data_IF_003745388036
#
_entry.id   IF_003745388036
#
_cell.length_a   1.000
_cell.length_b   1.000
_cell.length_c   1.000
_cell.angle_alpha   90.00
_cell.angle_beta   90.00
_cell.angle_gamma   90.00
#
_symmetry.space_group_name_H-M   'P 1'
#
loop_
_entity.id
_entity.type
_entity.pdbx_description
1 polymer ?
#
# COMPACT_ATOMS: atom_id res chain seq x y z
N UNK A 1 -13.60 21.72 38.67
CA UNK A 1 -12.59 23.04 38.45
C UNK A 1 -13.57 24.16 38.82
N UNK A 2 -13.50 25.31 39.46
CA UNK A 2 -14.25 26.36 39.62
C UNK A 2 -14.28 27.12 38.71
N UNK A 3 -15.01 27.59 37.79
CA UNK A 3 -14.95 28.09 36.57
C UNK A 3 -15.16 29.66 36.58
N UNK A 4 -15.69 30.14 37.70
CA UNK A 4 -15.69 31.50 37.87
C UNK A 4 -14.70 31.63 38.51
N UNK A 5 -13.84 31.11 39.49
CA UNK A 5 -12.80 31.64 40.00
C UNK A 5 -11.03 31.34 39.12
N UNK A 6 -11.46 30.16 38.15
CA UNK A 6 -10.59 29.97 37.32
C UNK A 6 -10.59 31.01 36.00
N UNK A 7 -8.63 31.53 35.52
CA UNK A 7 -9.16 32.54 34.35
C UNK A 7 -8.03 32.33 33.59
N UNK A 8 -7.92 32.33 32.18
CA UNK A 8 -6.65 32.50 31.36
C UNK A 8 -7.14 34.22 30.68
N UNK A 9 -5.31 34.61 30.62
CA UNK A 9 -5.09 36.06 30.60
C UNK A 9 -3.69 35.56 29.18
N UNK A 10 -4.09 36.39 28.12
CA UNK A 10 -3.39 36.75 27.19
C UNK A 10 -2.42 37.46 27.55
N UNK A 11 -1.18 37.87 27.47
CA UNK A 11 -0.36 39.49 27.92
C UNK A 11 0.37 39.33 26.14
N UNK A 12 0.57 40.28 26.10
CA UNK A 12 1.93 40.83 24.35
C UNK A 12 3.36 41.22 25.33
N UNK A 13 4.28 41.27 24.43
CA UNK A 13 5.81 41.18 25.20
C UNK A 13 5.96 42.04 26.12
N UNK A 14 4.88 43.11 26.40
CA UNK A 14 5.06 44.62 27.17
C UNK A 14 4.11 44.17 28.37
N UNK A 15 3.25 43.51 28.35
CA UNK A 15 2.88 42.73 29.61
C UNK A 15 1.77 43.30 29.85
N UNK A 16 0.88 43.90 28.48
CA UNK A 16 -0.65 44.42 28.41
C UNK A 16 -1.19 43.17 28.55
N UNK A 17 -2.43 42.92 28.83
CA UNK A 17 -3.43 42.12 28.48
C UNK A 17 -4.31 42.11 26.89
N UNK A 18 -4.63 41.01 26.53
CA UNK A 18 -5.28 41.45 25.17
C UNK A 18 -6.51 40.81 25.70
N UNK A 19 -7.48 41.58 24.42
CA UNK A 19 -9.09 42.04 24.74
C UNK A 19 -9.45 40.10 24.32
N UNK A 20 -10.21 39.25 25.19
CA UNK A 20 -10.82 37.93 24.48
C UNK A 20 -12.32 37.73 25.39
N UNK A 21 -12.86 36.69 24.92
CA UNK A 21 -13.44 35.93 25.35
C UNK A 21 -13.45 34.73 26.27
N UNK A 22 -13.74 34.09 27.44
CA UNK A 22 -13.48 33.26 28.17
C UNK A 22 -15.02 32.32 28.59
N UNK A 23 -14.37 30.96 27.72
CA UNK A 23 -15.72 29.79 27.91
C UNK A 23 -15.54 28.56 28.40
N UNK A 24 -16.42 27.92 29.24
CA UNK A 24 -16.35 26.81 29.72
C UNK A 24 -17.49 25.73 28.85
N UNK A 25 -17.12 24.65 28.22
CA UNK A 25 -17.89 23.83 28.11
C UNK A 25 -18.30 22.54 29.16
N UNK A 26 -19.35 23.09 29.06
CA UNK A 26 -20.51 22.19 30.29
C UNK A 26 -20.29 20.92 30.18
N UNK A 27 -19.88 19.93 31.38
CA UNK A 27 -19.95 18.62 31.84
C UNK A 27 -17.98 18.48 31.46
N UNK A 28 -17.27 19.38 31.22
CA UNK A 28 -15.82 19.08 30.95
C UNK A 28 -15.34 19.86 32.08
N UNK A 29 -13.64 19.59 32.10
CA UNK A 29 -13.13 20.01 32.52
C UNK A 29 -12.16 21.00 31.90
N UNK A 30 -13.12 22.01 30.80
CA UNK A 30 -12.17 22.89 29.54
C UNK A 30 -12.00 23.99 29.99
N UNK A 31 -11.65 24.84 29.86
CA UNK A 31 -11.48 26.32 29.80
C UNK A 31 -11.17 26.61 28.83
N UNK A 32 -11.88 27.74 28.13
CA UNK A 32 -10.71 28.36 26.37
C UNK A 32 -10.98 29.66 27.10
N UNK A 33 -9.97 30.12 25.92
CA UNK A 33 -10.03 32.03 25.53
C UNK A 33 -10.00 31.91 24.38
N UNK A 34 -10.30 33.00 23.68
CA UNK A 34 -10.96 33.53 22.77
C UNK A 34 -10.58 35.06 22.04
N UNK A 35 -9.11 35.38 21.53
CA UNK A 35 -8.44 36.68 21.50
C UNK A 35 -9.50 37.50 20.62
N UNK A 36 -10.36 38.69 20.71
CA UNK A 36 -11.13 39.49 20.06
C UNK A 36 -10.30 40.19 18.82
N UNK A 37 -9.21 40.02 18.52
CA UNK A 37 -8.17 40.52 17.59
C UNK A 37 -7.09 39.88 16.71
N UNK A 38 -7.07 40.14 15.62
CA UNK A 38 -5.85 39.28 15.13
C UNK A 38 -4.57 40.05 15.77
N UNK A 39 -3.61 38.79 16.05
CA UNK A 39 -2.37 38.80 16.91
C UNK A 39 -1.05 39.48 15.37
N UNK A 40 -0.78 40.50 15.68
CA UNK A 40 0.29 40.78 14.98
C UNK A 40 2.09 39.99 15.39
N UNK A 41 2.97 40.26 14.44
CA UNK A 41 4.05 38.89 15.00
C UNK A 41 4.87 39.35 16.57
N UNK A 42 4.90 38.52 17.30
CA UNK A 42 5.69 39.14 18.19
C UNK A 42 5.07 38.19 19.51
N UNK A 43 6.03 38.09 20.77
CA UNK A 43 5.95 37.03 22.12
C UNK A 43 4.97 37.36 23.30
N UNK A 44 4.12 36.36 23.32
CA UNK A 44 2.95 36.87 23.78
C UNK A 44 3.21 35.51 25.20
N UNK A 45 2.36 35.64 26.07
CA UNK A 45 2.52 34.85 27.29
C UNK A 45 0.80 34.68 27.74
N UNK A 46 0.52 33.41 27.95
CA UNK A 46 -0.87 32.92 28.45
C UNK A 46 -0.25 32.77 30.16
N UNK A 47 -1.43 33.23 30.77
CA UNK A 47 -1.47 33.42 32.00
C UNK A 47 -2.63 32.31 32.55
N UNK A 48 -2.64 31.40 33.31
CA UNK A 48 -3.84 30.46 33.68
C UNK A 48 -3.63 30.42 34.85
N UNK A 49 -5.03 31.24 35.66
CA UNK A 49 -5.01 30.68 37.07
C UNK A 49 -6.57 29.46 37.01
N UNK A 50 -5.84 28.25 37.69
CA UNK A 50 -6.96 27.13 37.43
C UNK A 50 -7.34 27.29 39.04
N UNK A 51 -8.47 27.11 39.42
CA UNK A 51 -9.34 27.06 41.13
C UNK A 51 -9.99 25.63 40.86
N UNK A 52 -9.74 25.12 41.54
CA UNK A 52 -10.35 23.54 42.48
C UNK A 52 -11.42 23.88 42.94
N UNK A 53 -12.34 22.91 43.23
CA UNK A 53 -13.95 23.47 43.77
C UNK A 53 -13.79 23.24 44.88
N UNK A 54 -12.87 22.30 46.09
CA UNK A 54 -12.32 23.03 47.25
C UNK A 54 -11.26 24.45 47.35
N UNK A 55 -11.38 25.08 46.40
CA UNK A 55 -10.90 26.08 46.81
C UNK A 55 -9.23 26.60 46.30
N UNK A 56 -8.27 25.36 46.24
CA UNK A 56 -7.18 25.28 45.88
C UNK A 56 -6.88 26.11 44.92
N UNK A 57 -5.53 26.66 44.60
CA UNK A 57 -5.40 27.43 43.21
C UNK A 57 -4.13 27.32 42.89
N UNK A 58 -3.70 27.11 41.48
CA UNK A 58 -2.62 27.62 40.61
C UNK A 58 -2.58 28.18 39.55
N UNK A 59 -1.01 28.85 39.49
CA UNK A 59 -0.81 30.23 38.25
C UNK A 59 0.38 29.36 37.20
N UNK A 60 0.27 29.34 35.50
CA UNK A 60 0.72 28.59 34.91
C UNK A 60 0.94 29.42 33.72
N UNK A 61 2.77 30.05 33.89
CA UNK A 61 2.45 30.89 32.69
C UNK A 61 3.35 30.56 31.18
N UNK A 62 2.37 30.13 30.23
CA UNK A 62 2.86 29.75 29.14
C UNK A 62 3.16 30.63 28.05
N UNK A 63 4.64 30.94 27.64
CA UNK A 63 4.98 31.74 26.32
C UNK A 63 4.77 31.49 25.21
N UNK A 64 4.72 31.89 24.24
CA UNK A 64 3.93 31.48 22.82
C UNK A 64 4.70 32.81 21.85
N UNK A 65 4.97 32.92 20.90
CA UNK A 65 5.47 33.54 19.63
C UNK A 65 4.32 33.87 18.22
N UNK A 66 3.80 34.82 17.85
CA UNK A 66 3.20 34.82 16.87
C UNK A 66 3.81 35.04 15.76
N UNK A 67 4.16 34.53 14.55
CA UNK A 67 5.14 35.22 13.39
C UNK A 67 4.03 35.11 12.07
N UNK A 68 4.32 35.66 11.30
CA UNK A 68 3.75 35.99 9.81
C UNK A 68 4.29 35.61 9.27
N UNK A 69 5.10 34.09 9.12
CA UNK A 69 5.23 33.61 8.33
C UNK A 69 4.68 33.98 6.72
N UNK A 70 6.04 34.30 6.18
CA UNK A 70 5.62 34.89 4.59
C UNK A 70 5.40 33.05 3.99
N UNK A 71 4.49 32.50 3.94
CA UNK A 71 4.42 31.64 3.76
C UNK A 71 4.06 31.67 1.73
N UNK A 72 4.98 31.35 0.98
CA UNK A 72 4.91 31.38 -0.61
C UNK A 72 4.35 29.97 -1.12
N UNK A 73 3.64 30.01 -1.36
CA UNK A 73 3.03 29.08 -2.49
C UNK A 73 3.49 28.62 -4.17
N UNK A 74 4.13 27.60 -4.60
CA UNK A 74 4.43 28.17 -5.56
C UNK A 74 4.02 26.97 -6.71
N UNK A 75 3.14 27.20 -7.71
CA UNK A 75 2.51 26.27 -8.24
C UNK A 75 2.75 26.56 -9.88
N UNK A 76 2.07 25.75 -10.80
CA UNK A 76 2.25 25.66 -12.35
C UNK A 76 1.90 26.82 -12.63
N UNK A 77 0.75 27.64 -12.04
CA UNK A 77 0.02 28.65 -12.05
C UNK A 77 0.80 30.43 -11.87
N UNK A 78 1.94 30.24 -11.12
CA UNK A 78 2.54 31.71 -10.91
C UNK A 78 1.79 32.70 -10.11
N UNK A 79 0.80 32.25 -9.31
CA UNK A 79 -0.38 33.41 -8.71
C UNK A 79 -0.69 32.93 -7.60
N UNK A 80 -0.79 33.36 -6.05
CA UNK A 80 -1.08 33.14 -5.41
C UNK A 80 -2.40 32.37 -4.91
N UNK A 81 -1.96 31.19 -4.95
CA UNK A 81 -3.22 30.06 -4.75
C UNK A 81 -4.02 30.30 -3.64
N UNK A 82 -5.34 30.25 -4.16
CA UNK A 82 -6.64 29.61 -3.43
C UNK A 82 -6.26 28.62 -2.63
N UNK A 83 -6.33 28.05 -1.51
CA UNK A 83 -6.12 26.68 -1.42
C UNK A 83 -7.50 25.94 -1.90
N UNK A 84 -6.97 24.88 -2.81
CA UNK A 84 -8.13 24.02 -3.28
C UNK A 84 -7.45 23.05 -4.43
N UNK A 85 -6.84 23.07 -5.33
CA UNK A 85 -6.79 21.49 -6.28
C UNK A 85 -5.30 21.65 -7.07
N UNK A 86 -4.25 22.32 -6.63
CA UNK A 86 -2.60 21.85 -7.49
C UNK A 86 -1.33 21.37 -7.15
N UNK A 87 -1.10 20.96 -7.45
CA UNK A 87 0.49 20.83 -7.20
C UNK A 87 1.44 21.53 -6.40
N UNK A 88 2.02 22.05 -5.63
CA UNK A 88 3.00 23.29 -4.92
C UNK A 88 3.90 23.03 -4.07
N UNK A 89 4.88 23.90 -4.02
CA UNK A 89 6.28 23.83 -3.25
C UNK A 89 5.54 24.79 -2.05
N UNK A 90 5.84 24.79 -0.96
CA UNK A 90 5.32 25.49 0.49
C UNK A 90 6.89 25.86 0.42
N UNK A 91 7.24 27.27 0.91
CA UNK A 91 8.14 27.74 1.81
C UNK A 91 7.70 28.94 3.29
N UNK A 92 8.04 27.96 4.16
CA UNK A 92 7.72 29.05 5.12
C UNK A 92 8.87 29.55 5.56
N UNK A 93 8.97 31.16 5.33
CA UNK A 93 10.30 31.68 6.01
C UNK A 93 10.06 31.92 7.56
N UNK A 94 11.23 31.38 8.38
CA UNK A 94 11.10 31.73 9.44
C UNK A 94 11.84 32.97 10.32
N UNK A 95 12.37 33.71 8.84
CA UNK A 95 12.91 35.06 9.46
C UNK A 95 12.69 36.35 7.98
N UNK A 96 12.07 37.25 8.31
CA UNK A 96 11.93 38.05 7.54
C UNK A 96 12.70 38.95 6.59
N UNK A 97 13.76 38.58 7.06
CA UNK A 97 15.40 39.75 6.18
C UNK A 97 16.26 38.15 5.68
N UNK A 98 15.99 37.34 6.25
CA UNK A 98 16.55 36.11 5.49
C UNK A 98 15.27 34.68 4.64
N UNK A 99 15.79 34.91 4.09
CA UNK A 99 15.38 33.91 2.95
C UNK A 99 15.92 32.50 3.06
N UNK A 100 16.89 32.26 3.43
CA UNK A 100 18.28 30.56 3.79
C UNK A 100 18.18 30.63 2.20
N UNK A 101 17.10 30.84 0.89
CA UNK A 101 17.48 30.19 -0.30
C UNK A 101 18.82 30.94 -0.89
N UNK A 102 19.80 29.68 -1.31
CA UNK A 102 20.75 30.20 -2.22
C UNK A 102 20.95 29.65 -3.28
N UNK A 103 21.36 30.09 -4.18
CA UNK A 103 21.43 29.31 -5.43
C UNK A 103 23.06 29.07 -6.01
N UNK A 104 23.03 28.11 -7.34
CA UNK A 104 24.33 27.39 -7.58
C UNK A 104 25.81 28.76 -8.51
N UNK A 105 25.09 29.73 -8.26
CA UNK A 105 25.82 30.93 -8.57
C UNK A 105 26.60 31.70 -8.04
N UNK A 106 26.30 31.68 -6.51
CA UNK A 106 26.23 32.20 -5.54
C UNK A 106 25.64 33.41 -4.63
N UNK A 107 24.42 33.83 -5.51
CA UNK A 107 23.41 34.06 -5.20
C UNK A 107 22.71 34.12 -3.73
N UNK A 108 23.04 34.53 -2.67
CA UNK A 108 22.11 34.20 -1.31
C UNK A 108 21.41 35.18 -1.63
N UNK A 109 19.82 34.60 -0.08
CA UNK A 109 18.60 35.56 0.39
C UNK A 109 17.91 35.56 -0.73
N UNK A 110 17.59 34.60 -1.70
CA UNK A 110 16.84 34.98 -2.44
C UNK A 110 15.00 35.03 -2.70
N UNK A 111 14.68 35.58 -3.44
CA UNK A 111 13.32 35.45 -3.42
C UNK A 111 12.46 34.37 -3.38
N UNK A 112 11.41 33.34 -3.19
CA UNK A 112 10.85 32.46 -3.21
C UNK A 112 10.39 32.11 -4.52
N UNK A 113 9.78 33.78 -4.69
CA UNK A 113 9.30 33.77 -6.18
C UNK A 113 9.68 33.69 -7.56
N UNK A 114 11.13 33.20 -7.09
CA UNK A 114 12.31 32.90 -8.30
C UNK A 114 12.15 31.57 -8.82
N UNK A 115 11.73 30.50 -8.18
CA UNK A 115 11.50 29.01 -8.22
C UNK A 115 10.20 29.13 -8.67
N UNK A 116 10.21 28.13 -10.06
CA UNK A 116 9.10 28.20 -10.68
C UNK A 116 9.12 26.31 -10.52
N UNK A 117 7.25 26.06 -10.93
CA UNK A 117 6.78 24.34 -11.01
C UNK A 117 6.63 24.77 -12.61
N UNK A 118 6.89 23.46 -13.56
CA UNK A 118 6.24 23.14 -14.32
C UNK A 118 5.69 21.58 -14.43
N UNK A 119 4.71 21.28 -15.12
CA UNK A 119 4.04 19.91 -15.94
C UNK A 119 5.38 19.33 -16.92
N UNK A 120 5.78 18.20 -16.65
CA UNK A 120 6.33 17.69 -17.72
C UNK A 120 5.96 16.28 -17.78
N UNK A 121 6.36 15.67 -19.66
CA UNK A 121 6.21 14.32 -19.23
C UNK A 121 7.08 13.59 -18.43
N UNK A 122 6.82 12.10 -18.02
CA UNK A 122 7.44 11.57 -17.05
C UNK A 122 9.16 11.41 -18.02
N UNK A 123 10.07 11.54 -17.65
CA UNK A 123 10.95 11.59 -17.74
C UNK A 123 12.16 10.04 -16.82
N UNK A 124 13.05 9.76 -18.16
CA UNK A 124 13.50 8.47 -18.00
C UNK A 124 12.65 6.84 -17.90
N UNK A 125 12.85 5.89 -17.86
CA UNK A 125 11.81 4.77 -17.20
C UNK A 125 11.31 4.81 -16.41
N UNK A 126 10.16 4.12 -16.09
CA UNK A 126 9.63 3.82 -15.01
C UNK A 126 10.01 2.54 -14.27
N UNK A 127 10.75 2.38 -12.41
CA UNK A 127 10.62 1.45 -11.85
C UNK A 127 9.71 0.19 -12.44
N UNK A 128 9.75 -1.18 -12.82
CA UNK A 128 8.92 -2.05 -13.20
C UNK A 128 7.75 -2.07 -12.26
N UNK A 129 6.71 -2.09 -12.73
CA UNK A 129 5.26 -2.23 -11.94
C UNK A 129 4.77 -1.28 -11.78
N UNK A 130 5.42 0.51 -11.43
CA UNK A 130 4.97 1.34 -11.01
C UNK A 130 4.09 2.42 -12.36
N UNK A 131 3.21 3.26 -11.94
CA UNK A 131 2.13 3.90 -13.00
C UNK A 131 2.17 5.29 -12.22
N UNK A 132 3.06 6.29 -12.61
CA UNK A 132 2.37 7.63 -12.75
C UNK A 132 0.95 8.05 -11.83
N UNK A 133 0.80 8.31 -11.36
CA UNK A 133 -0.62 8.72 -10.81
C UNK A 133 -0.64 10.19 -10.98
N UNK A 134 -1.44 10.87 -12.15
CA UNK A 134 -1.52 12.43 -11.75
C UNK A 134 -0.28 12.81 -12.76
N UNK A 135 -0.11 13.88 -12.26
CA UNK A 135 0.98 14.53 -13.49
C UNK A 135 2.49 14.64 -13.11
N UNK A 136 3.50 15.00 -13.30
CA UNK A 136 4.96 14.67 -13.29
C UNK A 136 5.58 16.40 -12.91
N UNK A 137 6.26 17.25 -12.18
CA UNK A 137 6.06 18.14 -12.18
C UNK A 137 7.93 18.27 -11.92
N UNK A 138 8.36 19.75 -12.60
CA UNK A 138 9.85 20.02 -12.27
C UNK A 138 9.83 21.28 -11.88
N UNK A 139 10.77 21.33 -11.25
CA UNK A 139 11.32 22.79 -10.40
C UNK A 139 12.45 23.65 -11.31
N UNK A 140 12.37 24.71 -11.64
CA UNK A 140 13.02 25.51 -12.40
C UNK A 140 13.06 27.12 -11.54
N UNK A 141 14.56 27.94 -11.92
CA UNK A 141 14.59 29.02 -12.01
C UNK A 141 14.00 30.12 -12.46
N UNK A 142 14.15 31.08 -12.21
CA UNK A 142 13.82 32.61 -13.02
C UNK A 142 14.95 32.88 -13.46
N UNK A 143 15.68 33.12 -14.85
CA UNK A 143 16.80 34.06 -15.05
C UNK A 143 17.17 34.69 -14.52
N UNK A 144 18.38 35.82 -13.93
CA UNK A 144 19.95 34.64 -14.19
C UNK A 144 20.17 33.42 -13.45
N UNK A 145 19.22 32.72 -11.89
CA UNK A 145 19.25 32.60 -11.28
C UNK A 145 19.49 30.36 -11.67
N UNK A 146 20.72 29.66 -11.33
CA UNK A 146 20.55 28.44 -11.40
C UNK A 146 20.77 27.48 -10.20
N UNK A 147 19.65 26.28 -10.68
CA UNK A 147 20.28 25.25 -10.26
C UNK A 147 21.54 24.06 -9.82
N UNK A 148 21.56 23.47 -8.45
CA UNK A 148 20.61 23.56 -7.72
C UNK A 148 20.27 24.81 -6.64
N UNK A 149 19.43 24.84 -6.23
CA UNK A 149 18.92 25.47 -4.43
C UNK A 149 18.96 25.15 -3.67
N UNK A 150 19.88 25.78 -2.35
CA UNK A 150 19.24 25.08 -0.98
C UNK A 150 18.47 25.99 0.06
N UNK A 151 18.10 25.21 0.92
CA UNK A 151 17.16 25.89 1.64
C UNK A 151 17.94 25.80 3.03
N UNK A 152 18.46 27.15 3.79
CA UNK A 152 18.77 26.68 5.19
C UNK A 152 18.02 26.84 5.97
N UNK A 153 17.64 25.30 6.73
CA UNK A 153 16.74 24.94 8.14
C UNK A 153 16.40 26.08 9.01
N UNK A 154 18.01 26.85 9.32
CA UNK A 154 17.24 27.86 10.53
C UNK A 154 16.23 28.97 9.73
N UNK A 155 16.22 29.35 8.70
CA UNK A 155 15.39 30.71 7.93
C UNK A 155 14.55 30.43 7.37
N UNK A 156 14.30 29.03 6.65
CA UNK A 156 12.68 28.36 6.07
C UNK A 156 12.57 27.36 6.24
N UNK A 157 11.25 26.66 5.87
CA UNK A 157 11.37 25.54 5.98
C UNK A 157 10.12 24.87 4.47
N UNK A 158 10.80 24.24 3.83
CA UNK A 158 9.85 23.68 3.19
C UNK A 158 9.50 22.29 2.83
N UNK A 159 8.73 22.47 1.70
CA UNK A 159 8.04 21.45 1.77
C UNK A 159 7.43 21.36 0.18
N UNK A 160 7.41 20.16 -0.70
CA UNK A 160 6.71 19.78 -1.57
C UNK A 160 5.47 18.89 -1.51
N UNK A 161 4.38 19.26 -2.01
CA UNK A 161 2.87 18.46 -1.99
C UNK A 161 3.05 18.37 -2.99
N UNK A 162 2.19 17.10 -3.31
CA UNK A 162 1.57 15.93 -4.37
C UNK A 162 0.55 16.39 -4.48
N UNK A 163 -0.71 17.08 -5.10
CA UNK A 163 -2.04 16.37 -5.30
C UNK A 163 -2.36 15.38 -5.99
N UNK A 164 -3.18 14.66 -5.72
CA UNK A 164 -4.26 13.50 -6.29
C UNK A 164 -5.55 13.62 -6.08
N UNK A 165 -6.86 13.72 -6.86
CA UNK A 165 -7.80 13.83 -6.69
C UNK A 165 -8.40 12.53 -5.97
N UNK A 166 -9.89 12.99 -5.78
CA UNK A 166 -10.61 11.88 -5.17
C UNK A 166 -10.80 10.91 -6.37
N UNK A 167 -11.18 11.47 -7.69
CA UNK A 167 -11.27 10.91 -8.95
C UNK A 167 -10.10 9.66 -9.12
N UNK A 168 -8.70 9.95 -8.86
CA UNK A 168 -7.80 9.24 -9.01
C UNK A 168 -7.83 8.10 -7.99
N UNK A 169 -7.92 8.33 -6.55
CA UNK A 169 -8.08 7.62 -5.33
C UNK A 169 -9.26 6.77 -6.05
N UNK A 170 -10.92 7.06 -6.57
CA UNK A 170 -11.33 6.54 -7.33
C UNK A 170 -11.29 5.07 -8.42
N UNK A 171 -10.27 5.50 -9.14
CA UNK A 171 -9.81 4.76 -9.92
C UNK A 171 -9.01 3.53 -9.57
N UNK A 172 -7.81 3.66 -8.44
CA UNK A 172 -6.57 2.77 -7.92
C UNK A 172 -7.91 1.91 -6.74
N UNK A 173 -8.75 2.15 -6.18
CA UNK A 173 -10.09 1.42 -5.74
C UNK A 173 -11.10 0.89 -6.03
N UNK A 174 -11.34 1.14 -7.91
CA UNK A 174 -11.88 0.00 -8.41
C UNK A 174 -11.07 -0.47 -9.32
N UNK A 175 -9.93 -0.61 -9.49
CA UNK A 175 -8.92 -1.50 -9.90
C UNK A 175 -8.63 -2.61 -8.58
N UNK A 176 -9.32 -2.45 -7.49
CA UNK A 176 -8.98 -3.34 -6.32
C UNK A 176 -7.54 -3.20 -5.52
N UNK A 177 -6.59 -1.66 -5.98
CA UNK A 177 -5.74 -0.77 -5.43
C UNK A 177 -5.72 -0.82 -4.20
N UNK A 178 -5.06 -0.87 -2.74
CA UNK A 178 -4.59 -0.48 -2.14
C UNK A 178 -3.77 1.58 -1.86
N UNK A 179 -5.12 2.50 -1.62
CA UNK A 179 -4.40 3.70 -1.83
C UNK A 179 -3.03 3.75 -0.69
N UNK A 180 -2.87 3.13 0.12
CA UNK A 180 -1.66 3.44 1.35
C UNK A 180 -0.25 3.09 0.44
N UNK A 181 -0.36 2.54 -0.54
CA UNK A 181 0.43 2.23 -1.20
C UNK A 181 1.17 3.35 -1.91
N UNK A 182 0.53 4.08 -2.11
CA UNK A 182 1.00 5.39 -2.83
C UNK A 182 2.33 6.09 -2.50
N UNK A 183 3.44 6.58 -3.00
CA UNK A 183 3.93 7.00 -2.86
C UNK A 183 5.33 7.91 -3.90
N UNK A 184 5.49 9.24 -3.03
CA UNK A 184 6.41 10.05 -4.00
C UNK A 184 7.57 9.80 -4.45
N UNK A 185 7.87 9.82 -5.77
CA UNK A 185 9.85 9.43 -6.25
C UNK A 185 9.69 10.94 -6.49
N UNK A 186 11.24 11.00 -6.52
CA UNK A 186 12.22 11.58 -7.66
C UNK A 186 12.80 11.02 -8.48
N UNK A 187 12.87 11.94 -9.17
CA UNK A 187 14.18 11.50 -10.75
C UNK A 187 14.92 12.47 -10.49
N UNK A 188 16.59 12.08 -10.53
CA UNK A 188 18.00 12.55 -10.40
C UNK A 188 18.38 12.58 -11.65
N UNK A 189 17.57 12.22 -12.85
CA UNK A 189 18.33 12.57 -14.07
C UNK A 189 18.74 11.20 -14.54
N UNK A 190 18.86 10.23 -14.07
CA UNK A 190 19.03 8.89 -14.34
C UNK A 190 18.23 7.87 -13.79
N UNK A 191 17.59 8.10 -12.82
CA UNK A 191 16.91 7.02 -11.97
C UNK A 191 16.02 7.60 -11.27
N UNK A 192 14.77 6.75 -11.22
CA UNK A 192 13.67 7.12 -10.10
C UNK A 192 13.56 6.61 -8.57
N UNK A 193 13.92 7.09 -7.76
CA UNK A 193 13.48 7.05 -6.02
C UNK A 193 12.80 7.49 -4.99
N UNK A 194 12.25 6.60 -4.52
CA UNK A 194 11.21 6.71 -3.57
C UNK A 194 11.70 7.61 -2.54
N UNK A 195 10.54 8.43 -2.07
CA UNK A 195 10.98 9.21 -0.50
C UNK A 195 10.00 8.51 -0.23
N UNK A 196 11.04 8.44 1.04
CA UNK A 196 10.28 7.73 2.35
C UNK A 196 10.19 8.47 3.66
N UNK A 197 10.62 10.07 3.57
CA UNK A 197 10.33 10.77 4.79
C UNK A 197 9.23 11.86 4.57
N UNK A 198 7.95 11.34 3.76
CA UNK A 198 7.05 12.55 3.41
C UNK A 198 5.97 11.70 4.13
N UNK A 199 4.94 12.97 4.59
CA UNK A 199 3.43 11.92 5.26
C UNK A 199 2.12 12.53 4.13
N UNK A 200 1.36 11.51 3.62
CA UNK A 200 0.03 11.62 3.34
C UNK A 200 -0.90 12.42 4.42
N UNK A 201 -1.87 12.79 3.85
CA UNK A 201 -2.61 13.52 4.54
C UNK A 201 -3.83 13.79 3.86
N UNK A 202 -5.52 14.29 4.73
CA UNK A 202 -6.22 14.37 4.03
C UNK A 202 -6.06 16.38 4.15
N UNK A 203 -6.69 16.79 2.54
CA UNK A 203 -7.23 17.89 2.55
C UNK A 203 -8.53 18.04 3.95
N UNK A 204 -7.74 19.16 4.58
CA UNK A 204 -8.50 19.98 5.46
C UNK A 204 -8.95 21.19 5.25
N UNK A 205 -9.46 22.06 3.70
CA UNK A 205 -10.44 22.94 3.49
C UNK A 205 -11.34 22.83 2.51
N UNK A 206 -12.03 23.75 1.86
CA UNK A 206 -12.75 23.92 0.88
C UNK A 206 -12.68 23.19 -0.20
N UNK A 207 -12.53 21.92 -0.38
CA UNK A 207 -12.27 21.13 -1.69
C UNK A 207 -11.82 20.12 -1.44
N UNK A 208 -12.36 19.11 -2.88
CA UNK A 208 -12.49 17.81 -2.15
C UNK A 208 -10.78 17.01 -2.68
N UNK A 209 -10.22 16.85 -2.06
CA UNK A 209 -8.83 16.37 -2.87
C UNK A 209 -7.35 15.73 -1.76
N UNK A 210 -6.20 15.08 -1.91
CA UNK A 210 -5.63 14.32 -1.19
C UNK A 210 -4.55 15.01 -1.29
N UNK A 211 -3.77 14.78 -0.09
CA UNK A 211 -1.96 15.31 -0.94
C UNK A 211 -1.14 14.31 -0.16
N UNK A 212 0.72 14.31 -0.95
CA UNK A 212 1.44 13.61 -0.29
C UNK A 212 2.72 15.01 0.21
N UNK A 213 2.96 15.24 1.48
CA UNK A 213 3.91 16.26 2.02
C UNK A 213 5.26 15.59 1.84
N UNK A 214 6.18 15.76 1.42
CA UNK A 214 7.72 15.70 1.48
C UNK A 214 7.99 16.91 1.94
N UNK A 215 8.73 16.53 3.50
CA UNK A 215 9.21 18.16 3.99
C UNK A 215 10.26 17.30 5.14
N UNK A 216 11.19 17.98 5.31
CA UNK A 216 11.78 19.07 5.04
C UNK A 216 12.25 18.94 3.76
N UNK A 217 12.46 19.66 2.76
CA UNK A 217 13.22 19.68 1.26
C UNK A 217 14.60 20.68 1.65
N UNK A 218 15.74 20.00 1.58
CA UNK A 218 17.15 20.67 1.72
C UNK A 218 17.50 21.28 0.63
N UNK A 219 17.33 20.87 -0.12
CA UNK A 219 17.53 21.04 -1.72
C UNK A 219 16.98 21.13 -3.18
N UNK A 220 16.48 21.55 -3.84
CA UNK A 220 15.89 21.57 -5.44
C UNK A 220 17.32 21.09 -6.10
N UNK A 221 17.68 19.98 -6.94
CA UNK A 221 18.63 19.37 -7.68
C UNK A 221 18.45 20.06 -9.14
N UNK A 222 19.14 20.14 -10.15
CA UNK A 222 19.66 19.77 -11.59
C UNK A 222 18.40 18.79 -11.76
N UNK A 223 18.04 19.19 -13.32
CA UNK A 223 16.63 17.59 -13.73
C UNK A 223 15.81 17.12 -12.62
N UNK A 224 15.98 17.21 -11.26
CA UNK A 224 15.15 16.86 -10.49
C UNK A 224 13.45 16.88 -11.07
N UNK A 225 12.60 15.66 -10.73
CA UNK A 225 11.16 15.89 -10.97
C UNK A 225 10.77 15.11 -10.39
N UNK A 226 9.74 14.82 -9.99
CA UNK A 226 8.80 14.53 -8.64
C UNK A 226 7.38 13.89 -9.21
N UNK A 227 7.13 12.72 -9.04
CA UNK A 227 5.90 12.25 -8.73
C UNK A 227 5.24 11.52 -8.21
N UNK A 228 3.98 11.20 -8.07
CA UNK A 228 3.30 10.43 -7.60
C UNK A 228 3.69 9.12 -8.38
N UNK A 229 4.03 8.47 -7.07
CA UNK A 229 3.45 6.80 -8.28
C UNK A 229 2.73 5.69 -7.08
N UNK A 230 2.26 5.21 -7.28
CA UNK A 230 1.49 3.87 -7.23
C UNK A 230 2.69 2.64 -7.25
N UNK A 231 3.12 2.43 -6.57
CA UNK A 231 3.51 0.80 -6.41
C UNK A 231 2.73 -0.06 -6.78
N UNK A 232 2.37 -0.76 -8.01
CA UNK A 232 1.19 -1.73 -8.27
C UNK A 232 1.96 -2.99 -7.06
N UNK A 233 1.23 -3.36 -5.99
CA UNK A 233 1.59 -4.43 -5.22
C UNK A 233 2.45 -5.30 -5.97
N UNK A 234 3.59 -5.62 -5.24
CA UNK A 234 4.25 -7.64 -6.28
C UNK A 234 2.84 -8.06 -5.96
N UNK A 235 2.47 -8.27 -7.50
CA UNK A 235 1.46 -9.04 -7.66
C UNK A 235 1.93 -10.67 -7.21
N UNK A 236 0.84 -11.17 -5.91
CA UNK A 236 1.32 -11.87 -5.02
C UNK A 236 2.70 -12.72 -5.40
N UNK A 237 4.05 -12.25 -4.97
CA UNK A 237 5.16 -13.21 -4.90
C UNK A 237 4.79 -14.17 -3.88
N UNK A 238 3.31 -14.39 -4.07
CA UNK A 238 3.17 -16.20 -3.89
C UNK A 238 3.63 -16.72 -4.61
N UNK A 239 5.03 -17.40 -4.32
CA UNK A 239 4.92 -18.96 -5.16
C UNK A 239 3.37 -19.15 -5.13
N UNK A 240 3.23 -19.84 -6.34
CA UNK A 240 1.65 -20.33 -6.80
C UNK A 240 1.03 -21.16 -5.29
N UNK A 241 0.10 -20.79 -4.69
CA UNK A 241 -0.43 -21.68 -3.46
C UNK A 241 -0.31 -22.79 -3.73
N UNK A 242 0.51 -23.62 -3.65
CA UNK A 242 0.95 -25.17 -4.24
C UNK A 242 0.05 -25.94 -3.97
N UNK A 243 -0.67 -26.41 -5.29
CA UNK A 243 -1.98 -26.96 -5.33
C UNK A 243 -1.73 -28.59 -5.76
N UNK A 244 -1.80 -29.25 -4.14
CA UNK A 244 -1.13 -30.40 -3.98
C UNK A 244 -2.47 -31.36 -4.24
N UNK A 245 -2.04 -31.79 -5.51
CA UNK A 245 -3.24 -32.96 -5.71
C UNK A 245 -2.46 -34.27 -5.05
N UNK A 246 -3.73 -34.86 -4.41
CA UNK A 246 -3.62 -36.00 -3.06
C UNK A 246 -4.23 -37.28 -3.53
N UNK A 247 -4.01 -38.13 -3.36
CA UNK A 247 -4.70 -39.32 -3.74
C UNK A 247 -5.72 -39.96 -2.40
N UNK A 248 -7.05 -39.99 -3.02
CA UNK A 248 -7.84 -40.60 -2.14
C UNK A 248 -7.86 -41.58 -0.97
N UNK A 249 -7.84 -40.88 0.39
CA UNK A 249 -7.29 -41.64 1.54
C UNK A 249 -8.39 -42.55 2.11
N UNK A 250 -9.61 -42.00 1.89
CA UNK A 250 -10.84 -42.52 2.36
C UNK A 250 -11.99 -41.99 1.54
N UNK A 251 -12.77 -42.93 1.12
CA UNK A 251 -13.98 -42.38 0.44
C UNK A 251 -15.26 -43.43 0.62
N UNK A 252 -16.32 -43.14 0.19
CA UNK A 252 -17.85 -43.52 0.16
C UNK A 252 -18.19 -43.72 -1.24
N UNK A 253 -18.06 -45.13 -2.01
CA UNK A 253 -18.90 -45.24 -3.21
C UNK A 253 -19.92 -44.89 -3.21
N UNK A 254 -20.72 -44.01 -2.37
CA UNK A 254 -22.23 -43.89 -2.70
C UNK A 254 -22.08 -42.22 -2.76
N UNK A 255 -20.55 -41.63 -2.43
CA UNK A 255 -20.50 -40.23 -2.77
C UNK A 255 -19.79 -39.36 -3.58
N UNK A 256 -19.00 -40.60 -4.03
CA UNK A 256 -17.79 -40.74 -4.89
C UNK A 256 -17.06 -41.49 -4.93
N UNK A 257 -16.52 -41.73 -6.07
CA UNK A 257 -15.27 -42.98 -6.47
C UNK A 257 -13.62 -42.16 -5.99
N UNK A 258 -12.67 -43.84 -5.90
CA UNK A 258 -11.18 -42.95 -5.08
C UNK A 258 -10.38 -42.43 -6.42
N UNK A 259 -9.69 -41.31 -5.95
CA UNK A 259 -8.91 -40.54 -7.19
C UNK A 259 -7.44 -41.21 -6.71
N UNK A 260 -6.69 -42.00 -7.94
CA UNK A 260 -5.27 -42.21 -7.57
C UNK A 260 -4.51 -41.83 -8.40
N UNK A 261 -3.88 -40.27 -8.07
CA UNK A 261 -3.17 -39.67 -9.23
C UNK A 261 -1.54 -40.40 -9.46
N UNK A 262 -1.44 -40.44 -11.00
CA UNK A 262 0.01 -41.02 -11.10
C UNK A 262 1.05 -40.69 -12.00
N UNK A 263 0.30 -39.42 -12.82
CA UNK A 263 1.52 -38.46 -13.84
C UNK A 263 1.07 -37.12 -14.14
N UNK A 264 1.31 -36.00 -14.48
CA UNK A 264 1.57 -35.25 -14.81
C UNK A 264 1.47 -34.69 -16.46
N UNK A 265 2.53 -35.67 -16.95
CA UNK A 265 1.97 -35.85 -18.46
C UNK A 265 1.24 -37.42 -18.92
N UNK A 266 0.60 -37.25 -19.67
CA UNK A 266 -0.39 -38.08 -20.55
C UNK A 266 0.54 -38.15 -21.59
N UNK A 267 1.18 -37.83 -22.59
CA UNK A 267 1.63 -37.97 -23.66
C UNK A 267 2.65 -39.46 -23.75
N UNK A 268 3.09 -39.26 -22.23
CA UNK A 268 4.33 -40.56 -22.47
C UNK A 268 3.56 -41.50 -21.96
N UNK A 269 2.62 -41.89 -21.26
CA UNK A 269 1.76 -43.09 -21.07
C UNK A 269 1.10 -43.91 -22.09
N UNK A 270 1.52 -44.95 -22.14
CA UNK A 270 1.01 -45.84 -23.26
C UNK A 270 -0.16 -47.01 -22.79
N UNK A 271 0.17 -47.33 -21.45
CA UNK A 271 -0.91 -48.11 -20.98
C UNK A 271 -0.82 -48.09 -19.44
N UNK A 272 -1.94 -48.39 -18.67
CA UNK A 272 -2.10 -48.21 -16.87
C UNK A 272 -2.78 -49.53 -16.56
N UNK A 273 -2.68 -50.82 -15.66
CA UNK A 273 -3.05 -51.62 -15.21
C UNK A 273 -3.35 -51.24 -13.70
N UNK A 274 -4.46 -50.93 -13.53
CA UNK A 274 -4.92 -51.03 -11.76
C UNK A 274 -4.89 -52.38 -11.16
N UNK A 275 -4.43 -52.94 -10.21
CA UNK A 275 -4.69 -54.37 -9.40
C UNK A 275 -5.00 -53.95 -8.26
N UNK A 276 -6.45 -54.04 -7.42
CA UNK A 276 -6.39 -53.25 -6.06
C UNK A 276 -7.19 -54.85 -5.52
N UNK A 277 -5.95 -55.03 -4.24
CA UNK A 277 -6.12 -55.92 -2.97
C UNK A 277 -6.87 -55.27 -1.95
N UNK A 278 -7.16 -56.72 -1.38
CA UNK A 278 -7.57 -56.30 0.37
C UNK A 278 -6.29 -56.27 0.87
N UNK A 279 -6.06 -55.70 2.33
CA UNK A 279 -5.30 -55.75 2.99
C UNK A 279 -4.64 -57.24 3.53
N UNK A 280 -5.31 -58.17 3.15
CA UNK A 280 -4.80 -59.62 3.56
C UNK A 280 -4.22 -59.67 2.21
N UNK A 281 -4.15 -59.18 0.55
CA UNK A 281 -3.04 -59.55 0.02
C UNK A 281 -4.23 -60.28 -1.29
N UNK A 282 -5.10 -60.43 -1.12
CA UNK A 282 -6.21 -60.93 -2.08
C UNK A 282 -6.72 -60.47 -3.07
N UNK A 283 -6.40 -60.41 -4.71
CA UNK A 283 -6.82 -59.64 -5.72
C UNK A 283 -8.32 -59.69 -5.42
N UNK A 284 -8.81 -58.31 -5.40
CA UNK A 284 -10.32 -57.77 -5.59
C UNK A 284 -10.66 -57.10 -6.57
N UNK A 285 -9.64 -56.12 -7.62
CA UNK A 285 -10.38 -56.11 -8.92
C UNK A 285 -9.13 -55.88 -9.72
N UNK A 286 -9.22 -56.19 -11.07
CA UNK A 286 -8.51 -55.73 -11.73
C UNK A 286 -8.99 -54.96 -13.19
N UNK A 287 -8.19 -53.96 -13.00
CA UNK A 287 -8.50 -52.79 -14.15
C UNK A 287 -7.65 -53.05 -15.53
N UNK A 288 -7.87 -53.06 -16.90
CA UNK A 288 -6.75 -53.28 -17.69
C UNK A 288 -7.71 -52.80 -18.91
N UNK A 289 -6.87 -52.25 -19.79
CA UNK A 289 -7.38 -51.70 -21.53
C UNK A 289 -7.48 -53.24 -22.14
N UNK A 290 -9.36 -53.50 -22.40
CA UNK A 290 -9.39 -54.75 -23.44
C UNK A 290 -8.78 -54.98 -24.80
N UNK A 291 -8.56 -53.37 -25.30
CA UNK A 291 -7.97 -52.95 -26.16
C UNK A 291 -6.78 -51.63 -26.46
N UNK A 292 -5.89 -51.51 -27.04
CA UNK A 292 -4.86 -50.37 -27.41
C UNK A 292 -5.60 -49.03 -27.80
N UNK A 293 -7.09 -48.98 -28.57
CA UNK A 293 -7.92 -47.94 -28.77
C UNK A 293 -8.67 -47.17 -27.83
N UNK A 294 -9.03 -48.40 -26.82
CA UNK A 294 -9.84 -47.69 -25.66
C UNK A 294 -8.74 -47.00 -24.66
N UNK A 295 -8.81 -45.36 -24.76
CA UNK A 295 -7.97 -44.70 -23.46
C UNK A 295 -8.93 -44.17 -22.72
N UNK A 296 -10.31 -44.13 -23.03
CA UNK A 296 -10.80 -43.27 -21.98
C UNK A 296 -11.19 -43.83 -20.24
N UNK A 297 -10.43 -45.16 -19.84
CA UNK A 297 -10.38 -45.84 -18.49
C UNK A 297 -9.75 -44.80 -18.13
N UNK A 298 -8.59 -44.11 -18.00
CA UNK A 298 -7.45 -43.64 -17.78
C UNK A 298 -7.11 -42.20 -17.95
N UNK A 299 -7.93 -41.49 -18.70
CA UNK A 299 -8.03 -40.51 -19.18
C UNK A 299 -8.48 -39.22 -18.30
N UNK A 300 -8.78 -39.83 -16.66
CA UNK A 300 -9.40 -38.66 -15.75
C UNK A 300 -8.36 -37.70 -15.11
N UNK A 301 -8.71 -36.47 -15.39
CA UNK A 301 -7.48 -35.32 -14.99
C UNK A 301 -8.19 -34.69 -14.40
N UNK A 302 -7.30 -33.93 -13.14
CA UNK A 302 -8.04 -32.12 -12.84
C UNK A 302 -6.73 -31.38 -13.31
N UNK A 303 -7.48 -30.43 -13.11
CA UNK A 303 -6.25 -28.90 -13.51
C UNK A 303 -6.51 -28.16 -11.89
N UNK A 304 -5.28 -27.83 -12.10
CA UNK A 304 -5.12 -26.90 -11.19
C UNK A 304 -5.93 -25.72 -11.09
N UNK A 305 -6.58 -25.03 -9.92
CA UNK A 305 -7.47 -23.91 -10.34
C UNK A 305 -6.82 -22.72 -10.67
N UNK A 306 -5.41 -22.77 -10.28
CA UNK A 306 -4.45 -21.59 -10.27
C UNK A 306 -3.35 -21.26 -11.57
N UNK A 307 -3.36 -22.90 -12.31
CA UNK A 307 -2.24 -22.82 -13.25
C UNK A 307 -3.07 -24.01 -14.20
N UNK A 308 -3.36 -23.60 -14.98
CA UNK A 308 -4.00 -24.00 -16.28
C UNK A 308 -3.21 -25.28 -16.69
N UNK A 309 -1.62 -25.00 -16.45
CA UNK A 309 -0.64 -26.29 -17.39
C UNK A 309 -0.48 -27.21 -16.37
N UNK A 310 -0.92 -27.07 -14.92
CA UNK A 310 -0.45 -27.85 -13.57
C UNK A 310 -1.37 -29.04 -13.72
N UNK A 311 -1.41 -30.07 -14.40
CA UNK A 311 -2.18 -31.32 -14.75
C UNK A 311 -2.00 -32.64 -14.24
N UNK A 312 -3.07 -33.24 -13.23
CA UNK A 312 -2.88 -34.51 -13.06
C UNK A 312 -4.07 -35.46 -13.13
N UNK A 313 -3.25 -36.26 -13.70
CA UNK A 313 -4.23 -37.52 -14.29
C UNK A 313 -4.52 -38.77 -13.18
N UNK A 314 -5.42 -39.27 -13.49
CA UNK A 314 -5.76 -40.13 -12.09
C UNK A 314 -6.37 -41.39 -12.86
N UNK A 315 -6.43 -42.27 -11.87
CA UNK A 315 -7.24 -43.70 -11.91
C UNK A 315 -8.33 -43.32 -11.13
N UNK A 316 -9.71 -43.66 -11.20
CA UNK A 316 -10.73 -43.89 -10.44
C UNK A 316 -11.29 -44.98 -10.48
N UNK A 317 -11.31 -45.62 -9.40
CA UNK A 317 -12.30 -46.60 -8.24
C UNK A 317 -13.41 -46.13 -7.53
N UNK A 318 -14.44 -47.33 -7.97
CA UNK A 318 -15.82 -47.13 -7.42
C UNK A 318 -16.00 -47.27 -6.19
N UNK A 319 -14.89 -48.47 -6.01
CA UNK A 319 -15.40 -49.23 -4.25
C UNK A 319 -15.53 -50.95 -4.72
N UNK A 320 -16.11 -51.58 -5.87
CA UNK A 320 -16.61 -52.26 -6.25
C UNK A 320 -15.38 -53.24 -6.78
N UNK A 321 -15.93 -54.69 -6.76
CA UNK A 321 -14.77 -55.94 -7.23
C UNK A 321 -15.51 -56.08 -8.80
N UNK A 322 -14.56 -57.38 -9.46
CA UNK A 322 -15.16 -57.42 -10.51
C UNK A 322 -15.78 -57.90 -11.14
N UNK A 323 -17.19 -58.20 -9.87
CA UNK A 323 -18.09 -58.86 -10.46
C UNK A 323 -19.42 -57.66 -10.17
N UNK A 324 -18.91 -56.66 -10.06
CA UNK A 324 -19.72 -54.86 -10.02
C UNK A 324 -20.54 -54.97 -8.21
N UNK A 325 -19.78 -55.94 -7.38
CA UNK A 325 -20.40 -55.99 -6.20
C UNK A 325 -19.41 -55.13 -5.16
N UNK A 326 -20.03 -53.69 -4.63
CA UNK A 326 -19.47 -52.88 -3.46
C UNK A 326 -18.37 -53.86 -2.16
N UNK A 327 -17.19 -53.93 -2.13
CA UNK A 327 -16.50 -54.22 -1.51
C UNK A 327 -17.29 -53.59 0.10
N UNK A 328 -16.31 -54.62 0.95
CA UNK A 328 -16.78 -54.39 2.48
C UNK A 328 -16.04 -52.93 3.00
N UNK A 329 -16.50 -52.43 4.19
CA UNK A 329 -16.02 -51.06 4.71
C UNK A 329 -14.25 -52.25 4.82
N UNK A 330 -13.17 -51.47 5.03
CA UNK A 330 -11.80 -51.57 4.89
C UNK A 330 -10.49 -50.57 3.97
N UNK A 331 -9.71 -51.00 4.66
CA UNK A 331 -8.42 -50.60 3.80
C UNK A 331 -7.86 -51.71 2.29
N UNK A 332 -8.03 -50.83 1.45
CA UNK A 332 -7.46 -51.29 -0.11
C UNK A 332 -6.32 -51.03 -0.51
N UNK A 333 -5.04 -51.36 -1.15
CA UNK A 333 -4.03 -51.44 -1.82
C UNK A 333 -4.11 -51.75 -2.82
N UNK A 334 -3.96 -50.49 -3.40
CA UNK A 334 -4.22 -50.03 -4.76
C UNK A 334 -2.84 -50.01 -5.90
N UNK A 335 -2.43 -50.47 -6.77
CA UNK A 335 -1.24 -51.18 -7.39
C UNK A 335 -1.37 -50.88 -9.08
N UNK A 336 -0.80 -49.69 -9.76
CA UNK A 336 -0.89 -49.09 -11.10
C UNK A 336 0.50 -50.03 -11.51
N UNK A 337 0.39 -50.06 -12.67
CA UNK A 337 1.82 -50.78 -13.22
C UNK A 337 1.24 -49.67 -14.70
N UNK A 338 2.26 -48.91 -15.14
CA UNK A 338 1.94 -47.53 -16.04
C UNK A 338 3.13 -48.23 -17.50
N UNK A 339 3.03 -48.33 -18.52
CA UNK A 339 3.57 -48.47 -19.48
C UNK A 339 3.77 -46.93 -19.85
N UNK A 340 4.80 -46.96 -20.36
CA UNK A 340 5.56 -45.53 -21.05
C UNK A 340 5.90 -45.69 -22.67
N UNK A 341 5.81 -44.38 -23.19
CA UNK A 341 6.11 -44.49 -24.87
C UNK A 341 7.31 -45.21 -25.38
N UNK A 342 8.28 -45.03 -24.59
CA UNK A 342 9.57 -45.51 -24.42
C UNK A 342 9.85 -47.00 -24.57
N UNK A 343 8.59 -47.73 -23.93
CA UNK A 343 8.15 -48.91 -23.15
C UNK A 343 9.02 -49.17 -21.72
N UNK A 344 9.65 -48.22 -20.72
CA UNK A 344 9.84 -48.61 -19.86
C UNK A 344 8.57 -48.62 -18.76
N UNK A 345 8.84 -49.26 -17.72
CA UNK A 345 7.60 -49.71 -16.84
C UNK A 345 7.70 -48.82 -15.29
N UNK A 346 6.92 -48.12 -14.95
CA UNK A 346 6.99 -47.94 -13.48
C UNK A 346 5.75 -48.30 -12.30
N UNK A 347 5.87 -48.46 -11.45
CA UNK A 347 4.93 -49.00 -10.31
C UNK A 347 4.93 -48.31 -9.40
N UNK A 348 3.10 -47.94 -9.45
CA UNK A 348 2.86 -46.96 -7.89
C UNK A 348 1.81 -47.82 -7.17
N UNK A 349 2.07 -47.72 -5.59
CA UNK A 349 1.26 -48.24 -5.12
C UNK A 349 0.43 -47.27 -3.92
N UNK A 350 -0.71 -47.41 -3.50
CA UNK A 350 -1.34 -46.49 -3.01
C UNK A 350 -2.16 -47.14 -2.26
N UNK A 351 -2.61 -46.85 -0.84
CA UNK A 351 -4.12 -47.16 0.25
C UNK A 351 -5.10 -45.93 -0.03
N UNK A 352 -5.80 -47.04 0.07
CA UNK A 352 -7.21 -46.03 0.42
C UNK A 352 -8.14 -46.74 1.57
N UNK A 353 -9.43 -46.26 2.05
CA UNK A 353 -10.13 -46.98 2.81
C UNK A 353 -11.41 -46.42 2.19
N UNK A 354 -12.23 -47.92 2.35
CA UNK A 354 -13.76 -46.90 1.95
C UNK A 354 -14.51 -47.72 3.07
N UNK A 355 -15.29 -46.58 3.18
CA UNK A 355 -16.42 -46.46 4.28
C UNK A 355 -17.29 -46.21 4.06
N UNK A 356 -18.64 -47.14 3.86
CA UNK A 356 -19.74 -47.00 3.62
C UNK A 356 -20.45 -46.24 5.08
#
# INVERSE_FOLDING_TARGET
MDFESSKIVVRDSEGNSLPGEQAHTSGSNILAFTISSALVDGSYSAEITAVSKAGYSGVYTYPFYIQTAGTTYIDSSGTVLVPGSTTYMVINLNDVNNSGISDNSGNTNLAASVINVSEIASPGNLPATYQVLGNVFRFSLSSPYTLPVTFGSAFSTVAIRLHYSSANLSTLIGMGLDPSDLSVWVYDGASWTRITSGTAGPFTGSGSGYYFEYSPVSSLQPNNAYALMYQQPEGPTAAEPVHIFKSTKAFNPASGDARIYYTEDIADVTDVKAYIYSISGVLVRKDELANAAETHLFMNQDINPYDSSDIKYYYSWDGANDTGGILRNGVYIIRLEITKTDGSKENMTRMTALVK
#
